data_IF_430980076102
#
_entry.id   IF_430980076102
#
_cell.length_a   1.000
_cell.length_b   1.000
_cell.length_c   1.000
_cell.angle_alpha   90.00
_cell.angle_beta   90.00
_cell.angle_gamma   90.00
#
_symmetry.space_group_name_H-M   'P 1'
#
loop_
_entity.id
_entity.type
_entity.pdbx_description
1 polymer ?
#
# COMPACT_ATOMS: atom_id res chain seq x y z
N UNK A 1 19.37 1.88 -14.44
CA UNK A 1 18.32 1.71 -15.97
C UNK A 1 17.32 1.45 -14.41
N UNK A 2 15.84 2.24 -15.01
CA UNK A 2 14.84 1.45 -14.57
C UNK A 2 14.14 0.46 -14.73
N UNK A 3 13.61 -0.26 -13.92
CA UNK A 3 12.81 -1.40 -13.86
C UNK A 3 11.61 -1.63 -15.01
N UNK A 4 11.57 -2.12 -16.05
CA UNK A 4 10.33 -2.37 -16.94
C UNK A 4 9.15 -2.43 -16.28
N UNK A 5 7.96 -2.69 -16.81
CA UNK A 5 6.93 -2.84 -15.65
C UNK A 5 6.77 -4.54 -16.02
N UNK A 6 7.21 -5.18 -17.05
CA UNK A 6 7.40 -6.63 -16.84
C UNK A 6 8.30 -7.41 -16.27
N UNK A 7 9.24 -6.15 -16.10
CA UNK A 7 10.45 -6.71 -14.57
C UNK A 7 10.03 -6.50 -13.40
N UNK A 8 9.46 -5.88 -12.83
CA UNK A 8 8.37 -5.51 -11.66
C UNK A 8 7.34 -6.75 -11.36
N UNK A 9 7.02 -7.23 -12.74
CA UNK A 9 5.92 -8.18 -12.35
C UNK A 9 6.49 -9.93 -12.05
N UNK A 10 7.82 -9.81 -12.81
CA UNK A 10 8.12 -10.93 -12.83
C UNK A 10 8.97 -11.17 -11.10
N UNK A 11 9.56 -10.29 -11.04
CA UNK A 11 10.23 -9.85 -9.45
C UNK A 11 9.41 -9.92 -8.68
N UNK A 12 8.10 -9.61 -8.28
CA UNK A 12 6.96 -10.25 -7.59
C UNK A 12 6.87 -11.24 -7.51
N UNK A 13 6.24 -12.28 -8.64
CA UNK A 13 5.79 -13.47 -9.24
C UNK A 13 7.20 -14.59 -8.08
N UNK A 14 8.27 -13.80 -8.47
CA UNK A 14 9.37 -14.70 -7.50
C UNK A 14 9.28 -14.08 -6.09
N UNK A 15 9.24 -13.04 -5.77
CA UNK A 15 8.97 -13.00 -4.38
C UNK A 15 7.81 -13.95 -4.02
N UNK A 16 6.58 -13.83 -4.24
CA UNK A 16 5.13 -14.45 -3.64
C UNK A 16 5.78 -16.02 -3.69
N UNK A 17 6.42 -16.27 -4.42
CA UNK A 17 6.68 -17.62 -5.14
C UNK A 17 8.04 -18.13 -3.00
N UNK A 18 8.80 -17.38 -3.21
CA UNK A 18 9.56 -17.59 -2.07
C UNK A 18 8.93 -17.56 -0.64
N UNK A 19 7.87 -16.50 -0.78
CA UNK A 19 7.19 -16.17 0.06
C UNK A 19 6.22 -17.32 0.79
N UNK A 20 6.03 -18.43 -0.47
CA UNK A 20 5.31 -19.65 -0.47
C UNK A 20 6.04 -20.66 0.23
N UNK A 21 7.72 -20.81 -0.08
CA UNK A 21 8.56 -21.90 -0.13
C UNK A 21 8.72 -22.24 -1.33
N UNK A 22 7.79 -22.35 -2.45
CA UNK A 22 8.17 -22.81 -3.42
C UNK A 22 9.27 -22.68 -4.47
N UNK A 23 9.93 -24.01 -4.79
CA UNK A 23 10.55 -23.57 -6.29
C UNK A 23 9.66 -23.30 -7.56
N UNK A 24 10.82 -23.28 -8.31
CA UNK A 24 10.19 -22.47 -9.50
C UNK A 24 9.65 -23.95 -10.45
N UNK A 25 9.85 -25.26 -10.10
CA UNK A 25 9.39 -26.61 -10.51
C UNK A 25 8.36 -26.62 -9.80
N UNK A 26 8.19 -26.18 -8.93
CA UNK A 26 6.97 -26.67 -7.96
C UNK A 26 5.97 -25.91 -8.52
N UNK A 27 6.49 -24.39 -8.47
CA UNK A 27 5.15 -23.24 -8.96
C UNK A 27 4.76 -23.87 -10.47
N UNK A 28 5.49 -24.48 -11.46
CA UNK A 28 4.99 -24.10 -12.50
C UNK A 28 4.47 -25.76 -12.50
N UNK A 29 4.67 -27.04 -11.93
CA UNK A 29 3.47 -27.79 -11.77
C UNK A 29 2.47 -27.50 -11.26
N UNK A 30 2.06 -26.62 -10.19
CA UNK A 30 0.91 -26.17 -10.37
C UNK A 30 -0.05 -24.98 -10.96
N UNK A 31 0.83 -24.43 -11.90
CA UNK A 31 0.17 -24.05 -13.11
C UNK A 31 -0.07 -24.70 -14.68
N UNK A 32 0.58 -26.01 -14.59
CA UNK A 32 0.52 -26.65 -15.75
C UNK A 32 1.54 -25.55 -16.90
N UNK A 33 2.67 -24.95 -16.34
CA UNK A 33 4.09 -24.25 -16.59
C UNK A 33 5.27 -25.53 -16.08
N UNK A 34 6.86 -25.29 -17.67
CA UNK A 34 7.56 -25.89 -16.84
C UNK A 34 8.80 -24.98 -15.67
N UNK A 35 9.74 -25.63 -15.70
CA UNK A 35 10.16 -24.91 -15.16
C UNK A 35 11.02 -23.55 -15.28
N UNK A 36 11.89 -23.85 -16.46
CA UNK A 36 12.59 -22.80 -17.74
C UNK A 36 11.00 -21.75 -17.47
N UNK A 37 10.44 -22.21 -17.75
CA UNK A 37 9.00 -20.88 -17.94
C UNK A 37 8.26 -20.00 -16.99
N UNK A 38 8.55 -20.40 -15.67
CA UNK A 38 8.44 -19.66 -14.37
C UNK A 38 9.82 -18.88 -14.46
N UNK A 39 10.90 -19.60 -14.49
CA UNK A 39 12.57 -18.95 -14.91
C UNK A 39 12.41 -17.39 -15.92
N UNK A 40 11.93 -17.81 -17.36
CA UNK A 40 11.59 -17.26 -18.07
C UNK A 40 10.60 -15.67 -17.55
N UNK A 41 9.20 -16.25 -16.86
CA UNK A 41 8.61 -15.22 -16.24
C UNK A 41 9.15 -14.25 -14.93
N UNK A 42 10.04 -14.90 -14.51
CA UNK A 42 10.60 -14.48 -13.27
C UNK A 42 11.75 -13.18 -13.17
N UNK A 43 12.13 -13.52 -14.84
CA UNK A 43 13.34 -12.88 -15.55
C UNK A 43 13.25 -11.69 -16.89
N UNK A 44 11.31 -11.60 -16.67
CA UNK A 44 10.93 -10.79 -17.86
C UNK A 44 11.85 -11.08 -19.01
N UNK A 45 12.08 -12.62 -19.19
CA UNK A 45 12.42 -12.67 -20.81
C UNK A 45 11.49 -13.49 -21.69
N UNK A 46 10.50 -14.01 -20.67
CA UNK A 46 8.99 -14.33 -21.99
C UNK A 46 7.99 -13.16 -21.15
N UNK A 47 7.19 -13.31 -22.31
CA UNK A 47 5.82 -12.34 -21.76
C UNK A 47 4.74 -13.08 -20.77
N UNK A 48 4.04 -12.70 -20.12
CA UNK A 48 3.43 -13.78 -19.09
C UNK A 48 1.73 -13.12 -19.85
N UNK A 49 0.88 -14.07 -20.15
CA UNK A 49 -0.19 -13.91 -20.37
C UNK A 49 -1.33 -13.65 -19.18
N UNK A 50 -2.14 -13.00 -19.40
CA UNK A 50 -3.22 -13.02 -18.51
C UNK A 50 -3.65 -14.23 -17.71
N UNK A 51 -4.12 -14.70 -18.53
CA UNK A 51 -4.39 -16.54 -18.08
C UNK A 51 -3.61 -16.88 -17.13
N UNK A 52 -2.29 -16.72 -17.17
CA UNK A 52 -1.14 -17.57 -16.69
C UNK A 52 -1.32 -16.57 -14.96
N UNK A 53 -1.33 -15.33 -15.04
CA UNK A 53 -1.06 -14.38 -13.79
C UNK A 53 -2.62 -14.78 -13.52
N UNK A 54 -3.87 -15.04 -13.76
CA UNK A 54 -4.77 -15.24 -12.65
C UNK A 54 -4.50 -16.69 -12.30
N UNK A 55 -3.59 -17.41 -12.89
CA UNK A 55 -3.50 -18.96 -12.83
C UNK A 55 -2.32 -19.09 -11.46
N UNK A 56 -1.28 -18.02 -11.50
CA UNK A 56 -0.42 -17.77 -10.25
C UNK A 56 -1.47 -17.34 -8.87
N UNK A 57 -2.26 -16.05 -9.57
CA UNK A 57 -2.94 -15.42 -8.39
C UNK A 57 -3.60 -16.64 -7.76
N UNK A 58 -4.37 -17.30 -7.98
CA UNK A 58 -5.21 -18.26 -7.64
C UNK A 58 -4.16 -19.11 -6.77
N UNK A 59 -3.70 -19.78 -7.34
CA UNK A 59 -2.54 -20.84 -6.65
C UNK A 59 -1.75 -20.17 -5.42
N UNK A 60 -1.47 -19.26 -5.67
CA UNK A 60 -0.61 -18.34 -4.57
C UNK A 60 -1.27 -17.89 -3.81
N UNK A 61 -2.88 -17.62 -3.35
CA UNK A 61 -3.91 -16.53 -2.76
C UNK A 61 -3.65 -15.49 -3.11
N UNK A 62 -2.80 -14.75 -3.97
CA UNK A 62 -2.25 -13.63 -4.02
C UNK A 62 -3.46 -12.59 -5.04
N UNK A 63 -3.92 -11.52 -4.77
CA UNK A 63 -4.83 -10.90 -5.49
C UNK A 63 -4.36 -10.44 -6.82
N UNK A 64 -4.57 -10.60 -7.93
CA UNK A 64 -4.11 -10.28 -9.16
C UNK A 64 -3.52 -9.28 -9.52
N UNK A 65 -3.67 -8.03 -9.09
CA UNK A 65 -3.15 -6.55 -8.76
C UNK A 65 -2.02 -6.28 -8.11
N UNK A 66 -1.86 -7.39 -6.54
CA UNK A 66 -0.65 -7.24 -6.14
C UNK A 66 0.69 -7.92 -7.11
N UNK A 67 0.27 -9.05 -7.80
CA UNK A 67 0.98 -9.44 -8.85
C UNK A 67 1.80 -8.28 -9.91
N UNK A 68 1.27 -7.48 -9.99
CA UNK A 68 1.50 -6.28 -10.79
C UNK A 68 1.95 -4.92 -10.34
N UNK A 69 1.29 -4.36 -9.26
CA UNK A 69 1.80 -3.36 -8.57
C UNK A 69 2.41 -3.75 -7.25
N UNK A 70 2.82 -4.89 -6.76
CA UNK A 70 3.62 -5.06 -5.79
C UNK A 70 2.51 -5.34 -4.64
N UNK A 71 2.72 -5.83 -3.41
CA UNK A 71 2.02 -5.38 -1.82
C UNK A 71 1.06 -4.43 -2.11
N UNK A 72 -0.08 -4.41 -1.56
CA UNK A 72 -0.89 -2.88 -1.80
C UNK A 72 0.29 -2.30 -0.60
N UNK A 73 0.65 -1.22 -1.01
CA UNK A 73 1.30 -0.42 -0.01
C UNK A 73 0.03 -0.34 1.10
N UNK A 74 0.42 -0.99 2.01
CA UNK A 74 -0.33 -0.46 3.69
C UNK A 74 -0.28 1.14 3.41
N UNK A 75 -0.68 2.04 3.54
CA UNK A 75 -1.55 3.22 3.56
C UNK A 75 -1.04 3.23 5.66
N UNK A 76 0.25 3.71 5.30
CA UNK A 76 0.24 3.31 6.92
C UNK A 76 -0.54 3.96 7.64
N UNK A 77 -1.66 3.49 8.62
CA UNK A 77 -2.85 3.64 8.93
C UNK A 77 -2.05 4.75 9.91
N UNK A 78 -2.25 5.96 9.89
CA UNK A 78 -1.79 6.57 10.63
C UNK A 78 -2.81 6.45 12.36
N UNK A 79 -2.55 6.62 13.03
CA UNK A 79 -3.18 6.24 14.49
C UNK A 79 -4.54 7.49 14.38
N UNK A 80 -4.54 7.75 13.52
CA UNK A 80 -5.85 9.29 13.68
C UNK A 80 -6.62 8.29 12.56
N UNK A 81 -8.19 8.89 13.01
CA UNK A 81 -9.28 7.97 12.11
C UNK A 81 -9.36 9.69 11.24
N UNK A 82 -8.65 10.97 11.19
CA UNK A 82 -8.79 12.42 9.79
C UNK A 82 -7.60 12.48 10.17
N UNK A 83 -7.69 13.25 9.02
CA UNK A 83 -5.81 14.17 8.79
C UNK A 83 -5.75 15.44 8.09
N UNK A 84 -6.47 16.59 8.27
CA UNK A 84 -6.42 17.61 7.08
C UNK A 84 -5.33 18.46 7.28
N UNK A 85 -4.70 18.46 6.01
CA UNK A 85 -3.69 19.71 5.87
C UNK A 85 -4.31 21.41 5.77
N UNK A 86 -3.45 21.97 6.82
CA UNK A 86 -4.33 23.19 6.85
C UNK A 86 -3.39 24.52 6.97
N UNK A 87 -3.29 25.32 5.99
CA UNK A 87 -2.34 26.37 5.75
C UNK A 87 -2.13 27.22 7.20
N UNK A 88 -3.25 27.88 6.92
CA UNK A 88 -3.29 28.82 8.31
C UNK A 88 -3.40 28.55 9.32
N UNK A 89 -2.98 29.22 10.84
CA UNK A 89 -2.56 29.05 11.86
C UNK A 89 -4.16 29.52 12.47
N UNK A 90 -5.10 30.34 12.01
CA UNK A 90 -6.36 31.11 13.15
C UNK A 90 -7.38 29.65 11.94
N UNK A 91 -7.30 29.14 10.59
CA UNK A 91 -7.32 27.71 10.49
C UNK A 91 -8.04 26.81 11.26
N UNK A 92 -6.53 26.51 11.46
CA UNK A 92 -5.95 24.94 12.35
C UNK A 92 -6.48 25.21 13.78
N UNK A 93 -6.71 26.32 14.13
CA UNK A 93 -6.85 26.48 15.56
C UNK A 93 -8.61 26.45 15.83
N UNK A 94 -9.09 26.60 14.39
CA UNK A 94 -10.72 26.32 13.95
C UNK A 94 -11.40 25.33 13.85
N UNK A 95 -10.74 24.97 13.35
CA UNK A 95 -10.70 22.96 12.67
C UNK A 95 -10.82 21.99 13.97
N UNK A 96 -9.41 22.06 14.84
CA UNK A 96 -9.07 21.69 16.37
C UNK A 96 -10.51 21.86 16.99
N UNK A 97 -10.98 23.24 17.06
CA UNK A 97 -11.55 23.21 18.03
C UNK A 97 -13.28 22.71 17.52
N UNK A 98 -13.72 22.79 16.61
CA UNK A 98 -14.99 22.33 15.74
C UNK A 98 -14.76 20.98 16.18
N UNK A 99 -13.62 20.08 15.89
CA UNK A 99 -13.73 18.58 15.74
C UNK A 99 -13.40 18.39 17.57
N UNK A 100 -12.88 19.40 18.14
CA UNK A 100 -13.12 18.63 19.81
C UNK A 100 -14.38 18.98 20.41
N UNK A 101 -15.10 20.19 20.18
CA UNK A 101 -16.56 20.65 20.50
C UNK A 101 -17.45 19.42 19.87
N UNK A 102 -16.64 18.43 19.09
CA UNK A 102 -17.39 17.46 17.89
C UNK A 102 -17.03 15.98 19.03
N UNK A 103 -16.16 15.67 19.88
CA UNK A 103 -15.92 14.80 21.23
C UNK A 103 -14.64 14.38 20.65
N UNK A 104 -13.76 14.71 19.63
CA UNK A 104 -12.54 14.01 19.20
C UNK A 104 -11.37 14.27 19.68
N UNK A 105 -10.37 13.29 19.55
CA UNK A 105 -9.08 13.87 20.50
C UNK A 105 -8.36 14.63 19.22
N UNK A 106 -8.15 15.82 19.35
CA UNK A 106 -7.58 16.58 18.49
C UNK A 106 -5.82 16.68 18.87
N UNK A 107 -5.27 17.21 17.71
CA UNK A 107 -3.64 17.53 17.54
C UNK A 107 -3.26 18.20 16.32
N UNK A 108 -2.22 18.50 16.08
CA UNK A 108 -1.56 19.32 15.02
C UNK A 108 -0.11 18.52 15.02
N UNK A 109 0.40 18.22 13.61
CA UNK A 109 1.88 17.80 13.44
C UNK A 109 2.53 18.40 11.94
N UNK A 110 3.38 18.39 11.66
CA UNK A 110 4.34 18.93 10.71
C UNK A 110 4.47 17.64 9.68
N UNK A 111 4.58 17.87 8.28
CA UNK A 111 5.30 16.80 7.54
C UNK A 111 5.97 17.58 6.53
N UNK A 112 7.63 17.46 6.41
CA UNK A 112 8.25 17.57 5.16
C UNK A 112 7.61 17.85 3.75
N UNK A 113 7.38 18.35 2.85
CA UNK A 113 6.95 18.86 2.07
C UNK A 113 7.36 18.10 0.54
N UNK A 114 8.56 17.67 0.93
CA UNK A 114 9.62 16.72 -0.26
C UNK A 114 10.28 16.02 0.51
N UNK A 115 10.92 15.35 0.17
CA UNK A 115 12.18 14.47 0.11
C UNK A 115 13.21 15.02 1.00
N UNK A 116 13.41 15.98 0.29
CA UNK A 116 14.64 17.07 -0.22
C UNK A 116 14.23 19.35 0.22
N UNK A 117 13.39 19.23 0.45
CA UNK A 117 12.83 20.25 0.51
C UNK A 117 12.85 20.70 2.10
N UNK A 118 13.17 21.99 2.64
CA UNK A 118 12.92 22.74 3.59
C UNK A 118 11.86 22.88 4.06
N UNK A 119 10.47 23.32 3.47
CA UNK A 119 8.75 23.38 3.60
C UNK A 119 8.75 22.74 4.44
N UNK A 120 7.81 22.93 5.11
CA UNK A 120 6.98 22.25 6.43
C UNK A 120 5.58 22.24 5.89
N UNK A 121 4.84 21.62 5.83
CA UNK A 121 3.23 21.48 5.87
C UNK A 121 2.33 20.84 7.30
N UNK A 122 1.68 22.09 7.51
CA UNK A 122 0.92 21.72 8.68
C UNK A 122 -0.23 20.82 8.85
N UNK A 123 -0.82 19.59 9.58
CA UNK A 123 -1.87 18.78 9.41
C UNK A 123 -2.86 18.85 11.14
N UNK A 124 -3.67 19.24 10.64
CA UNK A 124 -4.15 18.83 11.92
C UNK A 124 -4.75 17.04 12.01
N UNK A 125 -5.14 16.56 13.01
CA UNK A 125 -5.37 15.05 13.08
C UNK A 125 -6.59 14.86 14.04
N UNK A 126 -7.46 13.64 13.70
CA UNK A 126 -8.63 13.74 14.85
C UNK A 126 -8.47 12.52 15.22
N UNK A 127 -8.76 11.80 16.46
CA UNK A 127 -9.09 10.68 16.66
C UNK A 127 -10.48 10.56 17.20
N UNK A 128 -11.43 9.30 17.15
CA UNK A 128 -12.38 8.75 17.76
C UNK A 128 -12.09 7.71 18.90
N UNK A 129 -12.36 8.02 19.97
CA UNK A 129 -11.79 7.15 21.08
C UNK A 129 -13.34 6.75 21.54
N UNK A 130 -13.39 5.22 22.06
CA UNK A 130 -14.53 4.82 23.04
C UNK A 130 -14.78 5.50 23.89
N UNK A 131 -13.99 6.44 24.33
CA UNK A 131 -14.30 6.80 25.87
C UNK A 131 -14.61 9.05 25.71
N UNK A 132 -14.72 9.18 24.03
CA UNK A 132 -14.81 10.34 23.64
C UNK A 132 -16.42 10.83 23.95
N UNK A 133 -16.51 11.81 24.46
CA UNK A 133 -17.69 12.16 24.73
C UNK A 133 -18.93 12.62 22.94
N UNK A 134 -19.71 11.67 23.42
CA UNK A 134 -21.21 11.41 23.01
C UNK A 134 -21.48 12.80 22.33
N UNK A 135 -21.48 13.70 21.36
CA UNK A 135 -21.95 14.95 21.06
C UNK A 135 -23.13 14.74 19.97
N UNK A 136 -23.75 13.59 19.64
CA UNK A 136 -24.70 13.62 19.21
C UNK A 136 -26.40 13.62 20.18
N UNK A 137 -26.13 14.92 19.85
CA UNK A 137 -28.02 15.06 20.49
C UNK A 137 -29.01 15.81 19.67
#
# INVERSE_FOLDING_TARGET
>A
MEMSATQKVGQEIKKVRYRMGLTQKALGKLIGKSESQIGAYENASASITLDVLFKIAEVTKIKPEELITGPAKKEAKTGWDAELRIYGLEDRKTVMTILAVNGYDVGQHKKQATPTGKSVMYYVHATDRKDNADTAK
#
